data_IF_609518087656
#
_entry.id   IF_609518087656
#
_cell.length_a   1.000
_cell.length_b   1.000
_cell.length_c   1.000
_cell.angle_alpha   90.00
_cell.angle_beta   90.00
_cell.angle_gamma   90.00
#
_symmetry.space_group_name_H-M   'P 1'
#
loop_
_entity.id
_entity.type
_entity.pdbx_description
1 polymer ?
#
# COMPACT_ATOMS: atom_id res chain seq x y z
N UNK A 1 34.96 15.06 8.64
CA UNK A 1 34.11 15.66 9.90
C UNK A 1 32.90 16.67 9.48
N UNK A 2 32.76 17.28 8.64
CA UNK A 2 31.02 18.18 7.75
C UNK A 2 29.95 17.05 7.84
N UNK A 3 30.66 16.08 7.02
CA UNK A 3 29.90 14.95 5.91
C UNK A 3 29.05 14.33 7.31
N UNK A 4 29.61 14.23 8.20
CA UNK A 4 29.29 13.09 9.23
C UNK A 4 28.22 14.00 9.77
N UNK A 5 28.45 15.49 10.19
CA UNK A 5 27.45 16.06 10.94
C UNK A 5 25.98 16.53 10.24
N UNK A 6 26.47 16.83 8.58
CA UNK A 6 24.83 16.82 8.00
C UNK A 6 24.42 15.31 7.23
N UNK A 7 24.88 14.60 7.16
CA UNK A 7 24.09 12.95 7.64
C UNK A 7 23.32 12.89 8.77
N UNK A 8 24.05 13.44 9.95
CA UNK A 8 23.32 13.20 11.42
C UNK A 8 22.48 13.96 11.10
N UNK A 9 22.20 15.45 10.89
CA UNK A 9 21.08 16.81 11.00
C UNK A 9 20.12 16.23 9.88
N UNK A 10 20.15 15.69 8.64
CA UNK A 10 19.61 15.46 7.45
C UNK A 10 18.45 14.01 8.08
N UNK A 11 19.16 12.98 8.76
CA UNK A 11 18.85 12.03 9.71
C UNK A 11 17.53 12.27 10.97
N UNK A 12 17.87 13.39 11.59
CA UNK A 12 16.96 13.81 12.24
C UNK A 12 16.28 14.89 12.10
N UNK A 13 15.76 15.79 11.34
CA UNK A 13 15.09 16.02 10.03
C UNK A 13 13.53 15.02 9.30
N UNK A 14 14.17 13.80 8.92
CA UNK A 14 13.34 13.01 8.01
C UNK A 14 12.76 12.54 9.31
N UNK A 15 13.49 12.21 10.86
CA UNK A 15 12.84 11.55 11.72
C UNK A 15 11.79 12.20 12.21
N UNK A 16 12.03 13.73 12.59
CA UNK A 16 10.97 14.69 13.38
C UNK A 16 9.90 14.27 11.89
N UNK A 17 10.19 14.25 11.07
CA UNK A 17 9.02 14.47 9.51
C UNK A 17 7.94 13.21 9.40
N UNK A 18 8.42 11.91 9.39
CA UNK A 18 7.75 10.74 9.53
C UNK A 18 7.01 10.81 11.03
N UNK A 19 7.44 10.74 11.94
CA UNK A 19 7.24 10.93 13.39
C UNK A 19 5.92 11.82 13.26
N UNK A 20 5.82 13.33 12.84
CA UNK A 20 4.95 13.96 12.24
C UNK A 20 3.29 13.50 11.53
N UNK A 21 3.99 12.96 10.84
CA UNK A 21 2.83 11.99 9.42
C UNK A 21 2.22 11.06 10.59
N UNK A 22 3.18 10.57 10.97
CA UNK A 22 2.65 9.34 11.84
C UNK A 22 1.89 9.50 12.96
N UNK A 23 1.89 10.58 13.54
CA UNK A 23 1.03 11.50 14.88
C UNK A 23 -0.09 11.59 14.28
N UNK A 24 -0.39 12.35 12.73
CA UNK A 24 -1.38 12.92 12.54
C UNK A 24 -1.84 11.31 12.21
N UNK A 25 -1.93 10.53 11.58
CA UNK A 25 -2.13 9.17 11.35
C UNK A 25 -3.05 8.79 12.53
N UNK A 26 -2.20 8.77 13.68
CA UNK A 26 -3.22 8.28 14.78
C UNK A 26 -3.94 8.71 15.16
N UNK A 27 -3.62 10.31 15.36
CA UNK A 27 -5.15 11.28 15.67
C UNK A 27 -6.35 11.10 15.13
N UNK A 28 -6.24 10.76 13.35
CA UNK A 28 -6.86 11.64 12.47
C UNK A 28 -7.78 9.63 12.68
N UNK A 29 -7.53 8.65 12.95
CA UNK A 29 -7.97 7.27 13.25
C UNK A 29 -8.55 7.43 14.37
N UNK A 30 -8.03 7.71 15.84
CA UNK A 30 -8.66 7.87 16.80
C UNK A 30 -9.91 8.79 16.62
N UNK A 31 -10.03 10.11 16.31
CA UNK A 31 -11.15 10.58 15.94
C UNK A 31 -12.17 10.13 14.90
N UNK A 32 -11.61 9.48 14.44
CA UNK A 32 -12.87 8.53 13.06
C UNK A 32 -12.85 6.90 13.00
N UNK A 33 -12.80 6.64 14.20
CA UNK A 33 -12.13 5.06 14.37
C UNK A 33 -13.36 4.38 13.86
N UNK A 34 -14.67 4.57 14.00
CA UNK A 34 -15.95 3.96 13.79
C UNK A 34 -15.96 3.82 11.90
N UNK A 35 -15.32 4.59 11.66
CA UNK A 35 -15.54 4.63 10.01
C UNK A 35 -14.09 4.23 9.15
N UNK A 36 -13.14 3.38 10.36
CA UNK A 36 -11.96 3.58 9.54
C UNK A 36 -11.41 2.20 8.95
N UNK A 37 -11.09 1.67 7.80
CA UNK A 37 -11.05 0.71 7.24
C UNK A 37 -10.09 -0.18 7.98
N UNK A 38 -10.66 -1.67 7.88
CA UNK A 38 -9.91 -2.19 8.42
C UNK A 38 -8.67 -3.44 7.77
N UNK A 39 -7.53 -2.88 8.34
CA UNK A 39 -6.19 -3.31 7.07
C UNK A 39 -6.34 -4.59 6.56
N UNK A 40 -6.41 -6.15 7.87
CA UNK A 40 -7.08 -6.83 6.61
C UNK A 40 -7.87 -7.13 5.58
N UNK A 41 -9.34 -6.79 5.30
CA UNK A 41 -10.19 -6.14 4.52
C UNK A 41 -9.29 -5.21 3.21
N UNK A 42 -8.64 -4.62 3.26
CA UNK A 42 -7.61 -3.65 2.46
C UNK A 42 -6.75 -4.34 1.95
N UNK A 43 -6.13 -5.09 2.48
CA UNK A 43 -4.38 -5.62 2.18
C UNK A 43 -4.68 -7.19 2.56
N UNK A 44 -5.25 -7.81 1.33
CA UNK A 44 -5.53 -9.27 1.56
C UNK A 44 -5.19 -9.54 0.39
N UNK A 45 -4.80 -9.00 -1.07
CA UNK A 45 -3.79 -9.35 -1.99
C UNK A 45 -2.70 -9.86 -2.11
N UNK A 46 -2.47 -11.18 -2.85
CA UNK A 46 -1.16 -11.73 -2.78
C UNK A 46 -0.90 -12.14 -4.47
N UNK A 47 0.21 -11.83 -4.97
CA UNK A 47 0.52 -11.99 -6.22
C UNK A 47 0.65 -13.41 -6.41
N UNK A 48 -0.11 -13.57 -7.70
CA UNK A 48 0.06 -15.32 -8.23
C UNK A 48 -0.99 -16.46 -7.48
N UNK A 49 -1.50 -15.84 -6.27
CA UNK A 49 -2.39 -16.61 -5.53
C UNK A 49 -3.86 -15.89 -5.49
N UNK A 50 -4.64 -16.24 -7.40
CA UNK A 50 -5.88 -15.33 -7.23
C UNK A 50 -6.73 -16.00 -6.66
N UNK A 51 -7.94 -15.64 -5.82
CA UNK A 51 -8.99 -15.92 -4.83
C UNK A 51 -8.37 -16.73 -3.76
N UNK A 52 -7.53 -16.46 -3.47
CA UNK A 52 -6.98 -16.76 -1.70
C UNK A 52 -6.93 -15.53 -1.10
N UNK A 53 -7.82 -15.28 0.17
CA UNK A 53 -7.59 -14.10 1.17
C UNK A 53 -6.34 -14.55 2.20
N UNK A 54 -5.41 -14.10 1.82
CA UNK A 54 -4.47 -14.22 2.63
C UNK A 54 -3.71 -12.68 3.20
N UNK A 55 -4.70 -12.33 4.03
CA UNK A 55 -4.34 -11.17 4.65
C UNK A 55 -3.18 -10.61 5.40
N UNK A 56 -2.53 -9.77 5.08
CA UNK A 56 -0.76 -9.21 5.51
C UNK A 56 -0.14 -9.88 4.94
N UNK A 57 -0.03 -10.81 4.44
CA UNK A 57 1.19 -12.21 4.06
C UNK A 57 1.93 -11.07 2.89
N UNK A 58 1.45 -10.70 2.40
CA UNK A 58 2.20 -9.84 1.11
C UNK A 58 3.21 -8.65 1.81
N UNK A 59 2.72 -8.34 2.57
CA UNK A 59 2.89 -6.93 3.67
C UNK A 59 4.39 -7.55 4.24
N UNK A 60 3.86 -8.39 4.92
CA UNK A 60 5.10 -9.54 5.55
C UNK A 60 5.90 -9.81 4.70
N UNK A 61 6.16 -10.46 4.07
CA UNK A 61 7.37 -10.75 2.70
C UNK A 61 8.26 -9.67 2.32
N UNK A 62 7.21 -8.79 2.08
CA UNK A 62 8.03 -7.19 1.74
C UNK A 62 9.21 -6.73 2.74
N UNK A 63 7.91 -6.53 3.60
CA UNK A 63 8.91 -6.46 5.10
C UNK A 63 10.20 -7.09 5.55
N UNK A 64 10.21 -8.73 5.39
CA UNK A 64 11.10 -9.59 5.59
C UNK A 64 12.28 -9.08 4.34
N UNK A 65 12.05 -9.41 2.90
CA UNK A 65 12.74 -8.45 2.19
C UNK A 65 13.29 -7.42 2.01
N UNK A 66 12.57 -6.55 2.72
CA UNK A 66 14.27 -5.10 3.17
C UNK A 66 14.65 -5.42 4.31
N UNK A 67 14.19 -5.76 5.26
CA UNK A 67 14.93 -6.53 6.59
C UNK A 67 16.25 -7.51 6.31
N UNK A 68 16.04 -7.96 5.13
CA UNK A 68 17.23 -9.06 4.71
C UNK A 68 17.68 -8.29 4.15
N UNK A 69 17.19 -7.42 3.30
CA UNK A 69 18.46 -6.20 2.27
C UNK A 69 19.22 -5.30 3.35
N UNK A 70 18.65 -5.13 4.35
CA UNK A 70 19.48 -4.20 5.71
C UNK A 70 20.49 -5.07 6.28
N UNK A 71 20.27 -6.69 6.58
CA UNK A 71 21.75 -7.47 7.16
C UNK A 71 22.34 -7.52 5.81
N UNK A 72 22.00 -8.04 4.54
CA UNK A 72 23.35 -7.78 3.36
C UNK A 72 23.96 -6.24 3.38
N UNK A 73 23.73 -5.34 4.00
CA UNK A 73 24.08 -4.17 4.10
C UNK A 73 25.36 -3.73 4.95
N UNK A 74 24.65 -4.37 6.08
CA UNK A 74 25.70 -5.14 7.17
C UNK A 74 27.07 -5.86 6.59
N UNK A 75 27.11 -7.12 6.32
CA UNK A 75 27.87 -7.33 5.91
C UNK A 75 28.63 -6.84 4.84
N UNK A 76 28.18 -6.16 3.87
CA UNK A 76 28.89 -5.45 3.02
C UNK A 76 29.99 -4.29 3.67
N UNK A 77 29.01 -3.99 4.87
CA UNK A 77 30.18 -2.85 5.88
C UNK A 77 31.53 -3.50 6.30
N UNK A 78 30.87 -4.86 6.72
CA UNK A 78 31.97 -5.75 7.53
C UNK A 78 32.78 -6.09 6.43
N UNK A 79 32.60 -6.62 5.25
CA UNK A 79 33.36 -6.83 4.02
C UNK A 79 34.30 -5.91 4.17
N UNK A 80 33.88 -4.23 3.63
CA UNK A 80 34.51 -3.58 3.48
C UNK A 80 35.65 -2.69 4.98
N UNK A 81 35.22 -3.47 5.86
CA UNK A 81 36.24 -2.96 6.66
C UNK A 81 37.65 -4.20 6.62
N UNK A 82 37.63 -5.53 6.17
CA UNK A 82 38.43 -6.47 5.62
C UNK A 82 38.93 -6.17 4.37
N UNK A 83 38.40 -4.54 3.58
CA UNK A 83 38.98 -4.47 2.43
C UNK A 83 38.97 -5.61 0.98
N UNK A 84 37.37 -6.29 1.57
CA UNK A 84 37.53 -7.57 0.68
C UNK A 84 36.51 -7.18 -0.78
N UNK A 85 37.00 -6.32 -1.83
CA UNK A 85 36.12 -5.98 -2.70
C UNK A 85 35.15 -6.92 -3.62
N UNK A 86 35.38 -8.55 -3.33
CA UNK A 86 34.38 -9.45 -4.09
C UNK A 86 32.86 -9.37 -3.22
N UNK A 87 33.52 -9.50 -1.95
CA UNK A 87 32.33 -9.71 -0.65
C UNK A 87 31.06 -8.60 -0.69
N UNK A 88 32.77 -7.26 -0.58
CA UNK A 88 31.54 -5.65 -0.78
C UNK A 88 30.61 -6.00 -1.59
N UNK A 89 31.29 -6.28 -2.99
CA UNK A 89 29.89 -6.08 -4.09
C UNK A 89 29.20 -7.08 -4.40
N UNK A 90 29.26 -8.10 -4.01
CA UNK A 90 28.50 -9.14 -3.56
C UNK A 90 26.90 -8.65 -2.75
N UNK A 91 27.50 -8.65 -1.69
CA UNK A 91 26.42 -8.04 -0.48
C UNK A 91 25.43 -6.53 -0.91
N UNK A 92 26.04 -5.46 -1.56
CA UNK A 92 25.79 -4.68 -2.21
C UNK A 92 24.65 -4.81 -3.03
N UNK A 93 24.72 -6.04 -4.35
CA UNK A 93 24.31 -6.43 -5.11
C UNK A 93 22.61 -6.62 -4.79
N UNK A 94 23.33 -7.78 -3.59
CA UNK A 94 21.48 -8.38 -2.72
C UNK A 94 20.89 -7.35 -2.26
N UNK A 95 21.92 -6.01 -1.48
CA UNK A 95 20.96 -5.45 -1.26
C UNK A 95 20.12 -4.32 -2.32
N UNK A 96 20.99 -4.23 -3.58
CA UNK A 96 20.05 -3.19 -4.78
C UNK A 96 18.95 -3.80 -4.50
N UNK A 97 19.14 -5.73 -4.75
CA UNK A 97 18.32 -6.52 -5.25
C UNK A 97 16.83 -6.63 -4.60
N UNK A 98 17.60 -6.53 -3.35
CA UNK A 98 15.94 -6.56 -2.06
C UNK A 98 15.45 -5.26 -2.12
N UNK A 99 15.72 -3.62 -2.42
CA UNK A 99 15.31 -3.20 -1.88
C UNK A 99 14.87 -2.60 -3.39
N UNK A 100 14.92 -3.08 -4.34
CA UNK A 100 14.32 -2.56 -5.99
C UNK A 100 13.15 -3.61 -5.91
N UNK A 101 13.01 -4.82 -5.16
CA UNK A 101 12.01 -5.69 -5.45
C UNK A 101 10.88 -5.05 -4.44
N UNK A 102 10.92 -4.43 -3.55
CA UNK A 102 10.54 -3.77 -2.48
C UNK A 102 9.40 -2.65 -2.65
N UNK A 103 10.72 -1.90 -3.81
CA UNK A 103 9.91 -0.42 -4.31
C UNK A 103 8.90 -0.83 -5.38
N UNK A 104 8.98 -2.48 -5.95
CA UNK A 104 8.19 -3.36 -7.07
C UNK A 104 7.32 -3.96 -6.76
N UNK A 105 6.48 -3.91 -5.57
CA UNK A 105 6.44 -4.83 -4.44
C UNK A 105 5.15 -3.66 -3.79
N UNK A 106 5.64 -2.24 -3.81
CA UNK A 106 5.07 -1.33 -3.10
C UNK A 106 4.03 -0.80 -4.33
N UNK A 107 4.43 -0.87 -5.08
CA UNK A 107 4.30 -0.29 -6.51
C UNK A 107 2.82 -1.31 -7.05
N UNK A 108 3.17 -2.62 -6.80
CA UNK A 108 1.84 -3.41 -7.06
C UNK A 108 0.90 -3.14 -6.11
N UNK A 109 1.16 -2.91 -4.69
CA UNK A 109 0.05 -2.76 -3.89
C UNK A 109 -0.68 -1.50 -4.08
N UNK A 110 -0.02 -0.71 -4.14
CA UNK A 110 -0.96 0.58 -4.73
C UNK A 110 -1.93 0.81 -6.37
N UNK A 111 -1.47 -0.07 -7.19
CA UNK A 111 -2.16 -0.67 -7.92
C UNK A 111 -3.25 -1.14 -7.42
N UNK A 112 -3.44 -2.17 -6.92
CA UNK A 112 -4.30 -3.03 -5.87
C UNK A 112 -5.15 -2.47 -5.71
N UNK A 113 -4.52 -1.47 -4.49
CA UNK A 113 -5.55 -0.67 -3.71
C UNK A 113 -6.29 0.68 -4.49
N UNK A 114 -5.49 1.34 -5.76
CA UNK A 114 -6.20 2.32 -6.54
C UNK A 114 -7.51 1.70 -7.51
N UNK A 115 -6.92 0.51 -7.90
CA UNK A 115 -8.24 -0.49 -8.86
C UNK A 115 -9.20 -0.74 -8.02
N UNK A 116 -9.38 -1.03 -6.76
CA UNK A 116 -10.31 -1.98 -5.85
C UNK A 116 -10.63 -3.09 -5.89
N UNK A 117 -11.01 -4.09 -5.46
CA UNK A 117 -11.54 -5.22 -5.85
C UNK A 117 -13.13 -5.21 -5.58
N UNK A 118 -14.07 -4.64 -4.83
CA UNK A 118 -15.73 -4.86 -4.25
C UNK A 118 -16.11 -3.87 -5.12
N UNK A 119 -15.74 -2.66 -4.70
CA UNK A 119 -16.73 -1.76 -5.12
C UNK A 119 -17.42 -1.26 -3.62
N UNK A 120 -18.19 -0.24 -3.81
CA UNK A 120 -18.95 0.33 -2.88
C UNK A 120 -20.35 1.14 -3.51
N UNK A 121 -20.80 2.19 -2.71
CA UNK A 121 -21.87 2.74 -2.85
C UNK A 121 -21.60 3.75 -1.88
N UNK A 122 -21.21 5.01 -2.07
CA UNK A 122 -21.78 6.37 -1.33
C UNK A 122 -23.04 6.94 -0.99
N UNK A 123 -23.62 7.22 0.53
CA UNK A 123 -24.92 7.43 0.56
C UNK A 123 -24.76 9.23 0.19
N UNK A 124 -26.18 10.11 0.68
CA UNK A 124 -25.71 11.49 0.90
C UNK A 124 -24.81 12.54 2.28
N UNK A 125 -25.36 11.26 3.21
CA UNK A 125 -24.32 11.65 4.21
C UNK A 125 -22.37 11.39 4.19
N UNK A 126 -21.90 10.52 3.13
CA UNK A 126 -20.36 10.34 2.77
C UNK A 126 -20.69 9.27 3.67
N UNK A 127 -21.13 8.60 4.37
CA UNK A 127 -21.11 6.96 4.35
C UNK A 127 -20.78 6.03 3.38
N UNK A 128 -19.50 4.96 3.31
CA UNK A 128 -19.40 4.05 2.26
C UNK A 128 -20.46 2.51 2.72
N UNK A 129 -21.23 2.23 1.67
CA UNK A 129 -21.88 1.05 2.01
C UNK A 129 -21.28 -0.11 0.77
N UNK A 130 -21.11 -0.62 1.58
CA UNK A 130 -20.44 -2.52 0.94
C UNK A 130 -21.50 -3.29 0.88
N UNK A 131 -21.45 -4.05 -0.04
CA UNK A 131 -22.40 -5.47 -0.10
C UNK A 131 -21.62 -6.59 0.07
N UNK A 132 -22.82 -7.61 0.78
CA UNK A 132 -21.94 -9.27 1.66
C UNK A 132 -23.41 -10.27 1.26
N UNK A 133 -22.58 -10.91 0.69
CA UNK A 133 -23.33 -12.18 0.16
C UNK A 133 -24.03 -12.88 1.32
N UNK A 134 -25.01 -13.30 2.15
CA UNK A 134 -25.44 -13.86 3.61
C UNK A 134 -25.04 -14.92 2.94
N UNK A 135 -25.76 -15.82 2.04
CA UNK A 135 -24.92 -17.10 1.86
C UNK A 135 -23.48 -17.91 1.96
N UNK A 136 -23.11 -17.31 1.30
CA UNK A 136 -21.69 -17.22 1.05
C UNK A 136 -20.97 -16.38 2.54
N UNK A 137 -21.33 -16.16 3.32
CA UNK A 137 -20.30 -14.90 4.70
C UNK A 137 -19.25 -14.22 4.22
N UNK A 138 -19.51 -13.60 2.92
CA UNK A 138 -18.30 -13.04 2.15
C UNK A 138 -18.99 -11.52 2.00
N UNK A 139 -17.59 -10.69 1.66
CA UNK A 139 -17.95 -9.80 0.61
C UNK A 139 -18.28 -10.10 -0.75
N UNK A 140 -19.18 -9.20 -1.08
CA UNK A 140 -19.37 -9.80 -2.59
C UNK A 140 -18.93 -8.39 -3.74
N UNK A 141 -18.46 -8.47 -4.74
CA UNK A 141 -18.21 -7.26 -5.50
C UNK A 141 -18.98 -6.60 -6.51
N UNK A 142 -19.25 -5.59 -6.79
CA UNK A 142 -20.50 -5.12 -7.70
C UNK A 142 -20.39 -5.66 -9.00
N UNK A 143 -19.38 -6.07 -9.78
CA UNK A 143 -19.26 -6.67 -10.90
C UNK A 143 -19.82 -8.32 -10.86
N UNK A 144 -20.37 -9.36 -9.78
CA UNK A 144 -20.93 -10.25 -9.89
C UNK A 144 -22.37 -9.73 -9.82
N UNK A 145 -22.94 -8.99 -9.05
CA UNK A 145 -24.36 -8.99 -8.86
C UNK A 145 -24.64 -7.91 -9.66
N UNK A 146 -24.15 -7.00 -10.26
CA UNK A 146 -24.98 -5.57 -11.05
C UNK A 146 -25.41 -6.55 -12.15
N UNK A 147 -26.68 -6.09 -12.39
CA UNK A 147 -27.15 -6.30 -14.07
C UNK A 147 -27.12 -5.37 -15.05
N UNK A 148 -25.95 -6.01 -15.66
CA UNK A 148 -25.46 -4.66 -17.40
C UNK A 148 -26.41 -4.16 -18.21
N UNK A 149 -27.02 -3.06 -18.01
CA UNK A 149 -27.91 -2.63 -19.36
C UNK A 149 -27.05 -2.57 -20.99
N UNK A 150 -26.06 -2.60 -20.89
CA UNK A 150 -25.50 -2.09 -22.04
C UNK A 150 -24.21 -3.27 -22.48
N UNK A 151 -24.82 -4.13 -23.27
CA UNK A 151 -24.48 -4.88 -24.30
C UNK A 151 -22.02 -4.49 -24.73
N UNK A 152 -22.16 -3.52 -25.15
CA UNK A 152 -21.11 -2.86 -25.81
C UNK A 152 -20.36 -2.44 -24.44
N UNK A 153 -19.61 -2.97 -23.70
CA UNK A 153 -18.61 -2.62 -22.92
C UNK A 153 -17.37 -3.26 -23.47
N UNK A 154 -16.57 -1.72 -23.34
CA UNK A 154 -15.19 -2.54 -23.95
C UNK A 154 -14.85 -2.70 -22.81
N UNK A 155 -13.94 -4.41 -22.78
CA UNK A 155 -13.22 -4.75 -21.71
C UNK A 155 -11.84 -4.40 -21.90
N UNK A 156 -11.42 -3.92 -20.65
CA UNK A 156 -9.89 -2.91 -20.98
C UNK A 156 -8.80 -4.44 -20.94
N UNK A 157 -8.20 -4.25 -22.09
CA UNK A 157 -6.54 -4.73 -21.91
C UNK A 157 -5.74 -4.54 -20.78
N UNK A 158 -5.63 -6.10 -19.58
CA UNK A 158 -4.79 -5.47 -19.00
C UNK A 158 -3.37 -4.86 -19.09
N UNK A 159 -2.89 -4.47 -19.90
CA UNK A 159 -1.51 -4.24 -20.52
C UNK A 159 -0.90 -2.35 -20.61
N UNK A 160 -1.95 -2.09 -20.37
CA UNK A 160 -1.92 0.02 -20.29
C UNK A 160 -1.98 0.18 -19.33
N UNK A 161 -0.36 0.91 -19.33
CA UNK A 161 0.04 1.27 -17.94
C UNK A 161 -0.82 2.41 -17.59
N UNK A 162 -0.56 2.81 -16.39
CA UNK A 162 -1.16 3.96 -15.45
C UNK A 162 -1.00 5.63 -15.78
N UNK A 163 0.15 5.61 -16.81
CA UNK A 163 0.26 6.83 -16.88
C UNK A 163 -0.09 7.41 -18.51
N UNK A 164 -0.96 6.37 -19.48
CA UNK A 164 -1.75 6.55 -20.55
C UNK A 164 -3.12 7.29 -20.26
N UNK A 165 -3.24 8.62 -20.49
CA UNK A 165 -4.71 9.24 -20.54
C UNK A 165 -5.55 8.99 -21.79
N UNK A 166 -5.16 8.74 -22.75
CA UNK A 166 -6.44 8.41 -24.11
C UNK A 166 -7.28 7.33 -23.97
N UNK A 167 -7.15 6.39 -22.44
CA UNK A 167 -7.89 5.62 -22.59
C UNK A 167 -9.42 6.29 -22.14
N UNK A 168 -10.31 6.47 -23.35
CA UNK A 168 -12.17 6.39 -23.17
C UNK A 168 -12.07 5.73 -22.23
N UNK A 169 -13.26 6.36 -20.90
CA UNK A 169 -13.48 6.04 -19.59
C UNK A 169 -14.45 4.40 -19.76
N UNK A 170 -13.83 3.74 -18.92
CA UNK A 170 -14.41 2.25 -19.22
C UNK A 170 -15.72 3.01 -18.74
N UNK A 171 -17.05 2.42 -19.16
CA UNK A 171 -18.42 2.29 -18.52
C UNK A 171 -18.37 1.87 -17.71
N UNK A 172 -18.20 2.86 -15.95
CA UNK A 172 -18.51 2.42 -14.19
C UNK A 172 -20.10 1.69 -14.40
N UNK A 173 -19.88 0.41 -13.85
CA UNK A 173 -21.06 0.31 -13.38
C UNK A 173 -21.74 1.11 -12.42
N UNK A 174 -23.12 1.59 -13.40
CA UNK A 174 -23.69 2.83 -12.81
C UNK A 174 -24.82 2.16 -11.30
N UNK A 175 -25.22 3.51 -10.88
CA UNK A 175 -25.35 3.15 -9.83
C UNK A 175 -27.00 2.13 -9.63
N UNK A 176 -27.88 2.70 -10.82
CA UNK A 176 -28.80 1.63 -11.42
C UNK A 176 -28.53 -0.05 -11.58
N UNK A 177 -27.80 -0.02 -12.58
CA UNK A 177 -27.40 -1.58 -12.36
C UNK A 177 -27.15 -2.14 -11.15
N UNK A 178 -26.58 -1.46 -10.27
CA UNK A 178 -26.48 -2.07 -8.86
C UNK A 178 -27.49 -2.69 -7.93
N UNK A 179 -28.50 -1.37 -8.03
CA UNK A 179 -29.63 -1.49 -7.19
C UNK A 179 -30.79 -2.31 -8.09
N UNK A 180 -30.72 -2.53 -9.69
CA UNK A 180 -31.26 -3.52 -10.19
C UNK A 180 -30.84 -4.94 -9.73
N UNK A 181 -29.74 -5.58 -9.79
CA UNK A 181 -28.97 -6.42 -9.68
C UNK A 181 -29.62 -6.79 -7.40
N UNK A 182 -29.38 -5.53 -6.86
CA UNK A 182 -29.45 -5.65 -5.49
C UNK A 182 -31.14 -6.23 -5.46
N UNK A 183 -31.83 -5.55 -5.97
CA UNK A 183 -33.26 -5.96 -5.97
C UNK A 183 -33.70 -7.63 -6.00
N UNK A 184 -32.89 -7.73 -7.49
CA UNK A 184 -33.20 -9.50 -7.97
C UNK A 184 -32.96 -10.39 -7.04
N UNK A 185 -31.21 -10.42 -5.89
CA UNK A 185 -31.13 -11.20 -5.66
C UNK A 185 -31.11 -10.96 -4.05
N UNK A 186 -32.05 -11.41 -3.45
CA UNK A 186 -32.73 -11.28 -2.01
C UNK A 186 -31.13 -11.98 -0.80
N UNK A 187 -30.34 -12.57 -1.38
CA UNK A 187 -29.27 -13.22 -0.74
C UNK A 187 -28.13 -11.94 -0.46
N UNK A 188 -28.67 -10.81 -0.95
CA UNK A 188 -27.23 -9.75 -0.68
C UNK A 188 -28.15 -8.93 -0.12
N UNK A 189 -26.69 -8.75 0.87
CA UNK A 189 -27.48 -6.94 1.85
C UNK A 189 -25.85 -6.47 1.69
N UNK A 190 -26.07 -4.96 2.88
CA UNK A 190 -25.16 -4.16 2.86
C UNK A 190 -24.44 -3.99 4.53
N UNK A 191 -22.97 -3.95 4.37
CA UNK A 191 -22.82 -3.63 5.48
C UNK A 191 -22.21 -2.42 5.67
N UNK A 192 -22.08 -1.66 6.79
CA UNK A 192 -21.88 -0.03 7.05
C UNK A 192 -20.46 0.30 7.24
N UNK A 193 -19.89 1.36 7.73
CA UNK A 193 -18.57 1.36 8.49
C UNK A 193 -18.36 0.93 9.43
N UNK A 194 -19.49 1.56 10.56
CA UNK A 194 -19.76 1.10 12.20
C UNK A 194 -19.32 -0.28 12.12
N UNK A 195 -18.48 -0.16 13.10
CA UNK A 195 -17.91 -1.66 13.89
C UNK A 195 -18.62 -1.92 14.77
N UNK A 196 -18.90 -3.06 15.47
CA UNK A 196 -19.58 -3.72 16.23
C UNK A 196 -18.33 -4.13 17.55
N UNK A 197 -19.18 -4.21 18.90
CA UNK A 197 -18.09 -4.74 20.00
C UNK A 197 -17.12 -5.54 19.72
N UNK A 198 -17.11 -6.42 18.32
CA UNK A 198 -15.69 -7.05 18.16
C UNK A 198 -14.82 -6.69 16.96
N UNK A 199 -14.97 -5.35 16.35
CA UNK A 199 -14.18 -4.69 15.77
C UNK A 199 -14.32 -5.10 14.46
N UNK A 200 -15.78 -5.80 14.01
CA UNK A 200 -16.27 -5.96 13.15
C UNK A 200 -17.61 -5.10 12.07
N UNK A 201 -17.32 -4.96 11.11
CA UNK A 201 -18.60 -4.51 10.17
C UNK A 201 -19.43 -4.75 10.66
N UNK A 202 -20.77 -3.46 10.35
CA UNK A 202 -22.17 -3.95 10.65
C UNK A 202 -23.00 -4.50 9.64
N UNK A 203 -23.49 -5.53 9.88
CA UNK A 203 -24.27 -5.96 8.74
C UNK A 203 -25.80 -5.79 8.92
N UNK A 204 -26.46 -5.04 8.25
CA UNK A 204 -27.81 -4.68 7.95
C UNK A 204 -28.58 -5.57 7.93
N UNK A 205 -29.78 -5.78 8.20
CA UNK A 205 -30.97 -6.60 7.64
C UNK A 205 -31.59 -6.12 6.27
N UNK A 206 -31.85 -7.11 5.70
CA UNK A 206 -32.28 -6.52 4.11
C UNK A 206 -33.61 -5.45 4.50
N UNK A 207 -34.16 -5.38 5.11
CA UNK A 207 -35.03 -3.83 5.00
C UNK A 207 -34.26 -2.67 5.10
N UNK A 208 -33.28 -2.86 6.31
CA UNK A 208 -32.12 -1.56 6.55
C UNK A 208 -31.57 -1.02 5.48
N UNK A 209 -31.17 -2.01 5.02
CA UNK A 209 -30.23 -2.17 3.74
C UNK A 209 -30.91 -1.11 2.86
N UNK A 210 -32.34 -1.45 2.30
CA UNK A 210 -33.06 -1.40 1.21
C UNK A 210 -33.20 0.41 1.82
N UNK A 211 -33.64 0.51 2.76
CA UNK A 211 -33.52 2.02 3.36
C UNK A 211 -32.38 3.26 3.41
N UNK A 212 -31.51 2.42 3.75
CA UNK A 212 -30.20 3.22 3.64
C UNK A 212 -29.67 3.28 2.00
N UNK A 213 -29.95 2.34 0.93
CA UNK A 213 -29.62 2.08 -0.30
C UNK A 213 -30.48 3.35 -1.19
N UNK A 214 -31.85 3.60 -0.31
CA UNK A 214 -32.86 5.14 -1.11
C UNK A 214 -32.41 6.18 -1.01
N UNK A 215 -30.74 5.96 -0.39
CA UNK A 215 -29.99 7.32 -0.18
C UNK A 215 -29.07 7.67 -0.87
N UNK A 216 -28.87 6.31 -1.78
CA UNK A 216 -27.17 6.15 -2.46
C UNK A 216 -27.55 7.58 -3.45
N UNK A 217 -25.61 8.07 -3.72
CA UNK A 217 -25.81 9.09 -4.94
C UNK A 217 -25.07 8.34 -5.68
N UNK A 218 -24.10 7.74 -5.68
CA UNK A 218 -23.05 7.33 -6.82
C UNK A 218 -22.03 5.45 -5.85
N UNK A 219 -21.64 5.21 -7.35
CA UNK A 219 -20.71 3.87 -6.81
C UNK A 219 -19.56 5.22 -6.67
N UNK A 220 -18.87 3.85 -6.01
CA UNK A 220 -16.84 4.29 -5.14
C UNK A 220 -16.68 2.58 -5.49
N UNK A 221 -15.46 2.68 -6.37
CA UNK A 221 -14.49 1.49 -6.63
C UNK A 221 -13.05 1.85 -6.56
N UNK A 222 -12.35 1.10 -5.69
CA UNK A 222 -11.04 1.65 -5.42
C UNK A 222 -10.88 2.65 -4.18
N UNK A 223 -9.48 2.84 -4.30
CA UNK A 223 -8.98 4.33 -3.21
C UNK A 223 -8.36 5.42 -3.98
N UNK A 224 -8.76 6.66 -3.88
CA UNK A 224 -8.33 8.03 -4.52
C UNK A 224 -8.22 9.05 -3.40
N UNK A 225 -7.36 10.19 -3.62
CA UNK A 225 -7.18 11.43 -2.43
C UNK A 225 -8.58 11.83 -2.17
N UNK A 226 -9.95 11.41 -2.53
CA UNK A 226 -11.24 12.28 -2.64
C UNK A 226 -12.57 10.78 -1.76
N UNK A 227 -12.53 9.48 -2.34
CA UNK A 227 -12.84 8.57 -1.97
C UNK A 227 -12.11 7.26 -2.09
N UNK A 228 -12.70 6.46 -0.67
CA UNK A 228 -12.48 5.24 -0.68
C UNK A 228 -13.21 4.38 -0.58
N UNK A 229 -13.14 2.96 -1.52
CA UNK A 229 -14.45 1.98 -0.87
C UNK A 229 -14.23 1.19 0.42
N UNK A 230 -13.40 1.83 0.82
CA UNK A 230 -12.82 0.59 2.07
C UNK A 230 -13.16 1.66 3.32
N UNK A 231 -13.77 2.64 3.67
CA UNK A 231 -14.09 3.51 4.36
C UNK A 231 -13.87 5.14 4.24
N UNK A 232 -13.14 5.58 5.24
CA UNK A 232 -13.12 7.03 5.59
C UNK A 232 -11.93 7.32 4.70
N UNK A 233 -12.02 8.35 3.57
CA UNK A 233 -11.03 8.70 2.43
C UNK A 233 -9.83 9.56 3.03
N UNK A 234 -9.44 9.51 4.58
CA UNK A 234 -8.30 9.98 5.11
C UNK A 234 -7.29 8.95 5.51
N UNK A 235 -7.63 7.73 5.58
CA UNK A 235 -6.90 6.23 5.58
C UNK A 235 -6.29 6.32 3.71
N UNK A 236 -6.67 6.84 2.68
CA UNK A 236 -6.18 6.60 1.70
C UNK A 236 -5.43 7.71 1.30
N UNK A 237 -5.43 9.06 2.00
CA UNK A 237 -4.47 10.14 1.85
C UNK A 237 -3.01 10.00 2.91
N UNK A 238 -3.26 9.11 3.81
CA UNK A 238 -2.17 9.07 4.78
C UNK A 238 -1.20 7.99 4.00
N UNK A 239 -2.03 6.91 3.96
CA UNK A 239 -1.67 5.53 3.18
C UNK A 239 -0.64 6.29 2.04
N UNK A 240 -0.64 6.55 0.40
CA UNK A 240 -0.27 7.12 -0.26
C UNK A 240 0.52 8.28 -0.10
N UNK A 241 0.41 9.34 0.44
CA UNK A 241 1.25 10.05 1.50
C UNK A 241 2.65 9.64 2.37
N UNK A 242 2.21 9.14 3.03
CA UNK A 242 3.35 8.32 3.74
C UNK A 242 3.88 7.08 2.81
N UNK A 243 3.26 6.37 2.92
CA UNK A 243 4.06 5.10 1.74
C UNK A 243 5.00 5.75 0.51
N UNK A 244 3.98 6.78 0.44
CA UNK A 244 4.92 6.87 -0.91
C UNK A 244 6.34 7.89 -0.57
N UNK A 245 6.47 8.72 0.34
CA UNK A 245 7.20 9.63 1.03
C UNK A 245 8.58 8.58 1.56
N UNK A 246 7.90 7.27 2.11
CA UNK A 246 8.75 6.33 2.21
C UNK A 246 9.64 5.79 0.85
N UNK A 247 8.36 5.41 0.15
CA UNK A 247 9.49 4.62 -0.97
C UNK A 247 9.99 5.77 -2.15
N UNK A 248 9.65 6.79 -2.05
CA UNK A 248 10.87 7.99 -2.81
C UNK A 248 12.70 7.71 -1.82
N UNK A 249 11.87 7.49 -0.86
CA UNK A 249 13.41 7.80 -0.22
C UNK A 249 14.40 6.00 -0.09
N UNK A 250 13.58 4.91 -0.40
CA UNK A 250 13.88 3.87 -0.76
C UNK A 250 14.07 3.98 -1.82
N UNK A 251 13.78 4.61 -3.10
CA UNK A 251 14.25 4.37 -4.31
C UNK A 251 15.50 5.50 -4.73
N UNK A 252 15.46 6.71 -3.74
CA UNK A 252 16.96 7.03 -3.86
C UNK A 252 17.63 5.97 -2.84
N UNK A 253 17.76 5.48 -2.18
CA UNK A 253 18.69 4.45 -1.41
C UNK A 253 19.03 3.60 -2.46
N UNK A 254 18.50 3.08 -3.29
CA UNK A 254 18.99 2.20 -4.29
C UNK A 254 19.51 2.41 -4.81
N UNK A 255 19.24 3.63 -5.48
CA UNK A 255 20.05 4.78 -6.71
C UNK A 255 21.77 4.90 -6.08
N UNK A 256 21.71 4.92 -5.09
CA UNK A 256 22.56 5.63 -3.87
C UNK A 256 23.72 4.53 -3.95
N UNK A 257 22.97 3.00 -3.44
CA UNK A 257 23.59 1.92 -3.71
C UNK A 257 24.39 1.72 -4.91
N UNK A 258 23.47 1.74 -6.34
CA UNK A 258 24.05 1.37 -7.14
C UNK A 258 25.31 2.29 -7.63
N UNK A 259 25.05 3.58 -7.27
CA UNK A 259 26.29 4.25 -7.89
C UNK A 259 27.49 4.07 -6.62
N UNK A 260 27.36 3.76 -5.53
CA UNK A 260 28.59 3.02 -4.64
C UNK A 260 28.93 2.05 -4.91
N UNK A 261 28.21 1.29 -5.42
CA UNK A 261 28.01 -0.57 -6.05
C UNK A 261 29.54 -0.53 -7.35
N UNK A 262 28.62 0.49 -8.53
CA UNK A 262 30.11 1.09 -10.15
C UNK A 262 31.33 1.04 -9.33
N UNK A 263 30.99 2.21 -8.26
CA UNK A 263 32.50 2.70 -7.33
C UNK A 263 33.62 1.59 -6.55
N UNK A 264 33.00 0.63 -5.99
CA UNK A 264 33.44 -0.59 -5.86
C UNK A 264 33.60 -1.83 -7.21
N UNK A 265 33.26 -1.59 -8.17
CA UNK A 265 33.59 -2.28 -8.72
C UNK A 265 34.65 -1.98 -9.68
N UNK A 266 34.61 -0.44 -9.91
CA UNK A 266 35.79 -0.01 -10.46
C UNK A 266 37.16 0.47 -9.81
N UNK A 267 36.98 -0.27 -8.58
CA UNK A 267 38.10 -0.32 -7.81
C UNK A 267 38.47 0.71 -6.62
N UNK A 268 37.54 1.99 -7.10
CA UNK A 268 37.78 3.28 -6.58
C UNK A 268 37.99 3.58 -5.28
N UNK A 269 37.45 2.52 -4.62
CA UNK A 269 37.39 2.32 -2.67
C UNK A 269 38.91 1.47 -1.77
N UNK A 270 39.00 0.35 -3.43
CA UNK A 270 40.71 -0.08 -3.16
C UNK A 270 41.19 0.40 -2.81
N UNK A 271 41.64 1.32 -4.58
CA UNK A 271 42.74 2.60 -4.64
C UNK A 271 42.76 4.06 -3.36
N UNK A 272 42.01 3.85 -2.56
CA UNK A 272 41.47 4.39 -1.85
C UNK A 272 42.16 4.30 -0.11
N UNK A 273 42.10 3.07 0.05
CA UNK A 273 42.29 2.18 1.00
C UNK A 273 41.55 2.12 2.30
N UNK A 274 40.47 3.14 1.54
CA UNK A 274 39.19 2.30 2.32
C UNK A 274 37.67 2.53 2.02
N UNK A 275 36.53 1.78 3.40
CA UNK A 275 35.19 1.76 2.28
C UNK A 275 34.59 2.80 2.95
N UNK A 276 34.43 4.13 3.69
CA UNK A 276 33.88 4.63 4.95
C UNK A 276 32.66 5.36 3.33
N UNK A 277 32.21 5.34 2.42
CA UNK A 277 31.45 5.55 1.70
C UNK A 277 29.86 4.45 1.63
N UNK A 278 30.67 3.06 1.59
CA UNK A 278 29.85 1.81 1.73
C UNK A 278 28.94 2.03 3.21
N UNK A 279 29.83 2.26 4.21
CA UNK A 279 29.05 2.78 5.62
C UNK A 279 28.59 3.80 5.86
N UNK A 280 28.01 4.89 5.14
CA UNK A 280 27.61 5.75 4.87
C UNK A 280 26.27 5.81 4.45
N UNK A 281 26.62 5.22 3.43
CA UNK A 281 25.16 4.11 1.93
C UNK A 281 24.06 3.52 3.60
N UNK A 282 25.27 2.59 4.13
CA UNK A 282 24.51 1.82 5.33
C UNK A 282 23.72 2.17 5.99
N UNK A 283 24.37 3.07 6.80
CA UNK A 283 23.74 3.99 7.51
C UNK A 283 22.15 4.57 7.13
N UNK A 284 22.51 5.21 5.98
CA UNK A 284 21.18 5.71 5.26
C UNK A 284 19.84 4.54 4.77
N UNK A 285 20.29 3.58 4.52
CA UNK A 285 20.02 2.33 4.25
C UNK A 285 18.96 1.57 5.68
N UNK A 286 19.87 1.66 6.50
CA UNK A 286 19.21 1.46 8.03
C UNK A 286 17.91 2.18 8.60
N UNK A 287 18.36 3.30 8.19
CA UNK A 287 17.23 4.58 8.55
C UNK A 287 15.94 4.31 8.07
N UNK A 288 16.01 4.19 6.12
CA UNK A 288 14.70 3.92 5.75
C UNK A 288 13.76 2.75 6.32
N UNK A 289 14.89 1.71 6.56
CA UNK A 289 14.58 -0.10 6.92
C UNK A 289 13.75 0.19 8.07
N UNK A 290 14.30 1.34 9.11
CA UNK A 290 13.85 1.46 10.46
C UNK A 290 12.18 2.44 10.22
N UNK A 291 12.14 3.19 9.26
CA UNK A 291 10.93 4.13 9.20
C UNK A 291 9.83 2.80 8.73
N UNK A 292 10.63 2.53 7.71
CA UNK A 292 9.52 1.17 7.20
C UNK A 292 8.90 0.09 8.50
N UNK A 293 9.51 -0.34 9.68
CA UNK A 293 9.02 -0.65 10.95
C UNK A 293 8.01 -0.18 11.36
N UNK A 294 7.97 1.05 11.55
CA UNK A 294 6.99 1.93 11.93
C UNK A 294 5.86 2.02 11.27
N UNK A 295 6.08 2.59 9.92
CA UNK A 295 5.15 2.48 8.71
C UNK A 295 4.56 0.92 8.76
N UNK A 296 4.93 -0.42 9.29
CA UNK A 296 4.01 -1.39 8.81
C UNK A 296 3.27 -1.72 10.02
N UNK A 297 3.38 -1.19 11.07
CA UNK A 297 3.41 -1.15 12.33
C UNK A 297 1.75 -0.48 12.67
N UNK A 298 1.80 1.05 11.84
CA UNK A 298 0.81 1.96 12.33
C UNK A 298 -0.13 1.28 11.44
N UNK A 299 0.04 1.12 9.95
CA UNK A 299 -0.92 1.14 9.03
C UNK A 299 -1.63 -0.35 8.73
N UNK A 300 -0.43 -0.84 9.23
CA UNK A 300 -0.73 -2.82 8.54
C UNK A 300 -1.21 -3.44 10.16
N UNK A 301 -0.91 -3.07 11.50
CA UNK A 301 -0.89 -3.70 12.66
C UNK A 301 -1.64 -3.16 13.85
N UNK A 302 -2.04 -2.32 14.07
CA UNK A 302 -2.68 -1.29 14.51
C UNK A 302 -3.92 -0.80 13.71
#
# INVERSE_FOLDING_TARGET
EIGVRLVGSEMCIRDSTFSGFLVAYGFSRFKNIDSWPIADEVFHHFPFLHGVDAPMYYVALMTFILIFSSVTMVLAVDAGHNNDKNRVAFYMLLTIIGGAVFVGSQAWEWKNFIKGEYGAVEIQNGEILQFYDIKKDKRIPIDEFAILQSQERITHDDNVGVWYQSETKLPEITLSEIMEGFKTNSAITVRVEELNDKGQKIILSREDAEDKLSSATRVVKGANLIRNEYGNPLFADFFFFITGFHGFHVFSGVVINIIIFINVLLGTYERRGHYDMVEKVGLYWHFVDLVWVFVFTFFYLV
#
